data_IF_713492021145
#
_entry.id   IF_713492021145
#
_cell.length_a   1.000
_cell.length_b   1.000
_cell.length_c   1.000
_cell.angle_alpha   90.00
_cell.angle_beta   90.00
_cell.angle_gamma   90.00
#
_symmetry.space_group_name_H-M   'P 1'
#
loop_
_entity.id
_entity.type
_entity.pdbx_description
1 polymer ?
#
# COMPACT_ATOMS: atom_id res chain seq x y z
N UNK A 1 -33.89 14.96 23.82
CA UNK A 1 -34.33 14.08 22.70
C UNK A 1 -32.85 14.44 21.37
N UNK A 2 -31.71 13.55 21.13
CA UNK A 2 -30.81 13.94 19.95
C UNK A 2 -30.04 15.30 20.01
N UNK A 3 -28.61 14.82 19.88
CA UNK A 3 -27.77 15.00 18.82
C UNK A 3 -26.49 14.78 19.68
N UNK A 4 -25.32 14.26 19.81
CA UNK A 4 -24.67 14.03 20.45
C UNK A 4 -24.22 12.87 19.21
N UNK A 5 -22.96 12.85 18.32
CA UNK A 5 -22.26 11.78 18.22
C UNK A 5 -21.72 12.85 16.85
N UNK A 6 -20.41 12.94 16.66
CA UNK A 6 -20.03 12.25 15.00
C UNK A 6 -18.35 12.36 15.07
N UNK A 7 -17.81 12.67 16.20
CA UNK A 7 -16.29 12.47 16.46
C UNK A 7 -15.77 11.14 15.54
N UNK A 8 -16.11 10.06 15.48
CA UNK A 8 -16.13 8.90 14.44
C UNK A 8 -16.57 9.23 13.31
N UNK A 9 -17.64 9.77 13.03
CA UNK A 9 -17.67 9.76 11.37
C UNK A 9 -16.58 10.97 10.78
N UNK A 10 -16.16 11.61 11.35
CA UNK A 10 -15.25 12.85 11.18
C UNK A 10 -13.77 12.24 11.37
N UNK A 11 -13.08 11.26 11.78
CA UNK A 11 -12.29 10.55 11.63
C UNK A 11 -12.32 9.63 10.02
N UNK A 12 -13.23 8.91 10.22
CA UNK A 12 -14.02 8.24 9.04
C UNK A 12 -13.61 8.92 7.44
N UNK A 13 -14.22 10.09 7.64
CA UNK A 13 -13.83 11.20 6.26
C UNK A 13 -12.28 11.28 6.33
N UNK A 14 -11.78 11.98 7.43
CA UNK A 14 -10.26 11.92 7.05
C UNK A 14 -9.69 11.49 6.40
N UNK A 15 -9.66 9.87 7.51
CA UNK A 15 -8.81 9.17 7.11
C UNK A 15 -9.21 8.51 5.49
N UNK A 16 -10.13 8.27 4.72
CA UNK A 16 -10.54 8.10 3.47
C UNK A 16 -10.31 9.23 2.71
N UNK A 17 -10.20 10.57 3.06
CA UNK A 17 -9.17 11.75 2.15
C UNK A 17 -7.59 11.41 2.15
N UNK A 18 -7.21 10.90 3.26
CA UNK A 18 -5.97 10.91 3.17
C UNK A 18 -5.20 9.03 2.57
N UNK A 19 -6.08 8.80 2.09
CA UNK A 19 -5.58 7.30 1.38
C UNK A 19 -5.33 6.32 2.71
N UNK A 20 -5.81 6.55 3.61
CA UNK A 20 -5.32 5.43 4.60
C UNK A 20 -6.19 3.65 4.35
N UNK A 21 -5.09 2.93 4.44
CA UNK A 21 -5.33 1.29 4.07
C UNK A 21 -6.63 1.32 5.39
N UNK A 22 -7.89 1.41 5.53
CA UNK A 22 -8.96 1.13 6.76
C UNK A 22 -8.77 -0.35 6.75
N UNK A 23 -8.20 -1.33 6.00
CA UNK A 23 -8.86 -2.96 5.79
C UNK A 23 -7.03 -2.99 6.35
N UNK A 24 -7.45 -4.75 6.97
CA UNK A 24 -6.33 -5.40 8.03
C UNK A 24 -5.66 -5.90 6.31
N UNK A 25 -4.36 -5.42 6.30
CA UNK A 25 -3.48 -6.04 5.55
C UNK A 25 -2.30 -6.61 6.55
N UNK A 26 -1.76 -7.40 6.24
CA UNK A 26 -0.56 -8.47 7.02
C UNK A 26 0.00 -9.50 6.06
N UNK A 27 1.04 -9.27 6.71
CA UNK A 27 2.28 -10.49 6.07
C UNK A 27 1.87 -11.69 6.52
N UNK A 28 1.34 -11.88 7.64
CA UNK A 28 1.09 -13.08 8.61
C UNK A 28 -0.02 -13.47 7.59
N UNK A 29 -0.40 -15.05 7.73
CA UNK A 29 -0.89 -16.45 7.01
C UNK A 29 -3.13 -15.48 7.53
N UNK A 30 -2.86 -15.39 9.29
CA UNK A 30 -3.88 -14.88 10.18
C UNK A 30 -4.19 -13.64 10.91
N UNK A 31 -5.04 -13.46 11.30
CA UNK A 31 -5.36 -12.62 11.88
C UNK A 31 -5.37 -12.82 13.40
N UNK A 32 -4.89 -12.16 14.51
CA UNK A 32 -5.31 -12.45 15.95
C UNK A 32 -6.62 -12.20 16.35
N UNK A 33 -7.17 -13.43 17.18
CA UNK A 33 -8.89 -12.96 17.58
C UNK A 33 -9.99 -12.76 16.49
N UNK A 34 -9.83 -13.38 15.09
CA UNK A 34 -10.18 -13.17 14.31
C UNK A 34 -10.45 -14.53 13.67
N UNK A 35 -11.37 -15.41 12.86
CA UNK A 35 -11.30 -16.40 12.44
C UNK A 35 -11.63 -15.80 10.49
N UNK A 36 -11.13 -16.57 9.68
CA UNK A 36 -11.26 -16.79 8.24
C UNK A 36 -12.29 -16.88 7.68
N UNK A 37 -13.80 -16.56 7.71
CA UNK A 37 -14.72 -17.51 7.01
C UNK A 37 -14.84 -17.72 5.79
N UNK A 38 -14.15 -17.09 4.59
CA UNK A 38 -14.27 -17.15 3.40
C UNK A 38 -12.86 -16.79 2.70
N UNK A 39 -12.51 -17.51 1.75
CA UNK A 39 -11.05 -17.11 1.21
C UNK A 39 -11.52 -16.79 -0.32
N UNK A 40 -11.68 -15.24 -0.93
CA UNK A 40 -11.70 -14.57 -2.29
C UNK A 40 -10.66 -14.45 -3.36
N UNK A 41 -10.13 -15.60 -2.93
CA UNK A 41 -8.66 -15.99 -3.88
C UNK A 41 -7.77 -14.94 -3.57
N UNK A 42 -6.66 -14.05 -4.74
CA UNK A 42 -5.28 -13.65 -4.53
C UNK A 42 -5.81 -12.57 -5.32
N UNK A 43 -5.25 -11.27 -4.98
CA UNK A 43 -5.55 -9.73 -5.25
C UNK A 43 -3.89 -9.20 -5.32
N UNK A 44 -3.70 -7.99 -6.35
CA UNK A 44 -2.44 -7.82 -6.71
C UNK A 44 -2.51 -6.49 -6.65
N UNK A 45 -1.68 -5.70 -6.24
CA UNK A 45 -1.46 -4.42 -6.64
C UNK A 45 -0.14 -4.09 -6.87
N UNK A 46 -0.06 -2.82 -7.92
CA UNK A 46 1.09 -2.67 -9.07
C UNK A 46 1.56 -1.17 -9.00
N UNK A 47 2.76 -1.03 -8.83
CA UNK A 47 2.94 0.55 -10.02
C UNK A 47 4.29 0.90 -10.07
N UNK A 48 4.81 0.97 -11.55
CA UNK A 48 5.87 1.79 -11.77
C UNK A 48 5.86 3.18 -11.67
N UNK A 49 6.92 3.14 -11.22
CA UNK A 49 8.18 4.58 -11.06
C UNK A 49 9.21 4.71 -12.00
N UNK A 50 9.18 5.80 -13.02
CA UNK A 50 10.44 6.07 -13.36
C UNK A 50 11.77 6.12 -13.19
N UNK A 51 13.00 5.94 -13.79
CA UNK A 51 14.31 6.58 -13.85
C UNK A 51 14.30 7.63 -13.97
N UNK A 52 13.64 8.50 -14.54
CA UNK A 52 13.70 9.76 -14.86
C UNK A 52 13.68 10.61 -13.58
N UNK A 53 12.44 10.01 -12.67
CA UNK A 53 11.71 10.47 -11.38
C UNK A 53 13.14 10.60 -10.28
N UNK A 54 13.58 9.81 -10.24
CA UNK A 54 14.26 8.93 -9.57
C UNK A 54 15.71 9.98 -9.32
N UNK A 55 16.40 10.03 -10.96
CA UNK A 55 17.93 10.55 -11.37
C UNK A 55 17.29 12.37 -11.18
N UNK A 56 16.40 12.68 -11.47
CA UNK A 56 15.91 14.23 -10.95
C UNK A 56 16.14 14.69 -9.75
N UNK A 57 15.61 13.59 -9.03
CA UNK A 57 15.53 13.65 -7.43
C UNK A 57 17.08 13.49 -7.17
N UNK A 58 17.89 12.43 -7.98
CA UNK A 58 18.93 12.24 -7.31
C UNK A 58 20.17 13.28 -7.59
N UNK A 59 20.09 13.56 -8.73
CA UNK A 59 20.64 14.72 -9.22
C UNK A 59 20.56 16.44 -8.31
N UNK A 60 19.63 16.72 -7.83
CA UNK A 60 19.61 17.75 -6.41
C UNK A 60 19.85 17.54 -5.46
N UNK A 61 20.03 15.99 -4.39
CA UNK A 61 20.69 15.62 -3.14
C UNK A 61 21.85 15.60 -3.29
N UNK A 62 22.84 15.63 -4.37
CA UNK A 62 24.56 16.22 -4.31
C UNK A 62 25.06 16.62 -3.14
N UNK A 63 23.97 17.07 -2.58
CA UNK A 63 24.67 17.45 -0.88
C UNK A 63 23.93 16.68 0.30
N UNK A 64 24.14 15.57 0.11
CA UNK A 64 23.31 14.80 1.53
C UNK A 64 24.72 13.55 1.60
N UNK A 65 25.97 14.06 1.67
CA UNK A 65 26.55 12.92 2.66
C UNK A 65 26.58 12.34 3.66
N UNK A 66 26.17 10.89 3.17
CA UNK A 66 26.07 10.06 3.92
C UNK A 66 25.12 9.51 5.43
N UNK A 67 23.80 9.09 4.59
CA UNK A 67 22.95 8.44 5.34
C UNK A 67 21.97 7.67 4.82
N UNK A 68 20.90 8.35 3.98
CA UNK A 68 19.62 8.28 3.40
C UNK A 68 19.17 8.87 2.34
N UNK A 69 19.10 8.64 1.24
CA UNK A 69 18.61 9.81 0.25
C UNK A 69 17.33 9.99 0.10
N UNK A 70 16.88 11.11 1.17
CA UNK A 70 15.35 11.59 1.50
C UNK A 70 14.46 11.54 0.36
N UNK A 71 14.73 12.36 -0.97
CA UNK A 71 14.24 11.70 -2.11
C UNK A 71 13.56 10.57 -2.65
N UNK A 72 14.44 9.82 -2.83
CA UNK A 72 14.73 9.04 -3.73
C UNK A 72 13.72 7.80 -2.59
N UNK A 73 13.99 8.11 -1.26
CA UNK A 73 13.29 6.65 -0.24
C UNK A 73 11.54 7.21 0.35
N UNK A 74 11.62 8.69 -0.55
CA UNK A 74 10.02 9.09 -0.44
C UNK A 74 9.23 8.72 -1.29
N UNK A 75 9.79 7.89 -2.45
CA UNK A 75 9.23 8.35 -3.65
C UNK A 75 8.99 6.74 -3.67
N UNK A 76 9.41 5.76 -2.98
CA UNK A 76 9.41 3.99 -2.64
C UNK A 76 8.29 4.26 -1.92
N UNK A 77 8.26 5.12 -0.55
CA UNK A 77 7.44 4.96 0.03
C UNK A 77 6.16 5.03 -0.38
N UNK A 78 6.31 6.08 -1.21
CA UNK A 78 4.84 6.75 -2.26
C UNK A 78 4.32 5.31 -2.95
N UNK A 79 5.34 4.44 -3.50
CA UNK A 79 5.28 3.72 -4.70
C UNK A 79 4.40 2.65 -3.76
N UNK A 80 5.04 2.42 -2.81
CA UNK A 80 4.21 0.64 -1.82
C UNK A 80 3.32 1.39 -1.15
N UNK A 81 2.62 2.89 -0.53
CA UNK A 81 1.24 2.91 -0.42
C UNK A 81 0.24 2.60 -1.67
N UNK A 82 0.64 3.49 -2.70
CA UNK A 82 0.21 3.71 -3.49
C UNK A 82 -0.53 1.81 -3.81
N UNK A 83 0.77 1.17 -4.23
CA UNK A 83 0.73 -0.16 -4.42
C UNK A 83 -0.61 -1.19 -3.51
N UNK A 84 -0.02 -1.25 -2.18
CA UNK A 84 -0.79 -1.07 -0.74
C UNK A 84 -2.62 -1.18 -0.84
N UNK A 85 -1.97 0.26 -1.39
CA UNK A 85 -3.80 1.27 -1.82
C UNK A 85 -4.71 0.64 -2.84
N UNK A 86 -4.16 0.02 -3.70
CA UNK A 86 -4.78 -0.85 -4.89
C UNK A 86 -4.96 -1.96 -4.62
N UNK A 87 -4.46 -2.66 -4.21
CA UNK A 87 -4.48 -4.18 -3.58
C UNK A 87 -5.34 -4.01 -2.74
N UNK A 88 -5.75 -3.33 -1.80
CA UNK A 88 -6.80 -3.26 -0.65
C UNK A 88 -8.12 -2.99 -1.36
N UNK A 89 -8.34 -1.71 -2.51
CA UNK A 89 -9.29 -1.54 -2.55
C UNK A 89 -9.60 -2.65 -3.43
N UNK A 90 -9.07 -3.30 -4.04
CA UNK A 90 -9.27 -4.58 -5.08
C UNK A 90 -9.92 -5.61 -4.23
N UNK A 91 -9.35 -5.96 -3.27
CA UNK A 91 -10.34 -6.69 -2.03
C UNK A 91 -11.54 -6.53 -1.15
N UNK A 92 -11.30 -4.72 -0.84
CA UNK A 92 -12.58 -4.18 -0.35
C UNK A 92 -13.45 -4.07 -1.42
N UNK A 93 -13.30 -4.21 -2.95
CA UNK A 93 -14.39 -4.17 -3.58
C UNK A 93 -15.38 -5.43 -4.29
N UNK A 94 -14.42 -6.70 -3.71
CA UNK A 94 -15.05 -8.38 -3.45
C UNK A 94 -15.69 -8.48 -2.21
N UNK A 95 -15.67 -7.61 -1.40
CA UNK A 95 -16.23 -7.30 -0.27
C UNK A 95 -16.01 -7.79 1.26
N UNK A 96 -14.29 -7.94 0.77
CA UNK A 96 -13.16 -8.71 1.81
C UNK A 96 -13.02 -7.51 2.57
N UNK A 97 -12.84 -8.19 4.06
CA UNK A 97 -12.37 -7.38 5.16
C UNK A 97 -10.90 -7.22 5.54
N UNK A 98 -10.12 -8.32 5.04
CA UNK A 98 -8.62 -8.64 5.26
C UNK A 98 -7.66 -8.80 3.93
N UNK A 99 -6.43 -8.77 4.04
CA UNK A 99 -5.50 -9.23 3.15
C UNK A 99 -4.67 -9.69 3.93
N UNK A 100 -4.42 -11.24 3.54
CA UNK A 100 -3.39 -12.20 4.57
C UNK A 100 -2.09 -12.43 3.81
N UNK A 101 -1.16 -13.03 4.56
CA UNK A 101 0.01 -13.49 3.31
C UNK A 101 0.94 -12.63 2.57
N UNK A 102 0.61 -11.61 2.72
CA UNK A 102 0.94 -10.10 2.39
C UNK A 102 2.55 -10.36 1.67
N UNK A 103 2.99 -10.48 0.35
CA UNK A 103 4.37 -10.45 -0.12
C UNK A 103 4.72 -8.83 -0.93
N UNK A 104 5.75 -8.34 -0.91
CA UNK A 104 6.15 -7.29 -1.46
C UNK A 104 7.40 -7.57 -2.65
N UNK A 105 7.09 -6.89 -4.07
CA UNK A 105 8.51 -7.51 -4.64
C UNK A 105 9.00 -6.37 -5.49
N UNK A 106 9.94 -5.92 -5.68
CA UNK A 106 10.90 -4.69 -6.75
C UNK A 106 11.15 -5.53 -7.76
N UNK A 107 10.81 -5.05 -8.89
CA UNK A 107 11.98 -5.43 -9.70
C UNK A 107 12.17 -4.16 -10.63
N UNK A 108 13.34 -4.15 -11.40
CA UNK A 108 13.75 -3.32 -12.28
C UNK A 108 13.16 -3.30 -13.96
N UNK A 109 12.67 -2.75 -14.34
CA UNK A 109 12.22 -2.98 -15.88
C UNK A 109 12.57 -1.73 -17.12
N UNK A 110 13.00 -2.38 -18.20
CA UNK A 110 13.89 -1.81 -19.57
C UNK A 110 14.76 -2.34 -19.79
N UNK A 111 15.35 -2.23 -20.94
CA UNK A 111 16.65 -2.62 -21.51
C UNK A 111 17.30 -1.28 -21.16
N UNK A 112 17.16 -0.19 -20.22
CA UNK A 112 17.96 0.24 -19.83
C UNK A 112 17.83 0.48 -18.19
N UNK A 113 17.16 -0.42 -17.27
CA UNK A 113 16.99 -0.72 -16.53
C UNK A 113 16.34 0.51 -15.94
N UNK A 114 15.53 1.61 -16.85
CA UNK A 114 15.10 2.76 -16.64
C UNK A 114 13.30 2.84 -16.00
N UNK A 115 13.41 1.61 -15.37
CA UNK A 115 12.01 1.83 -14.35
C UNK A 115 11.91 0.53 -12.76
N UNK A 116 10.95 0.82 -11.88
CA UNK A 116 11.06 0.52 -10.68
C UNK A 116 9.77 -0.21 -10.75
N UNK A 117 9.26 -1.48 -10.85
CA UNK A 117 7.99 -1.88 -10.33
C UNK A 117 7.92 -2.17 -9.16
N UNK A 118 6.89 -1.95 -8.03
CA UNK A 118 6.59 -2.47 -6.78
C UNK A 118 5.29 -3.23 -7.04
N UNK A 119 5.53 -4.18 -6.89
CA UNK A 119 4.39 -5.39 -6.79
C UNK A 119 4.32 -5.24 -5.44
N UNK A 120 2.58 -5.79 -4.81
CA UNK A 120 2.29 -6.48 -3.89
C UNK A 120 1.57 -7.28 -4.02
N UNK A 121 1.29 -8.64 -3.46
CA UNK A 121 0.17 -9.63 -3.70
C UNK A 121 0.02 -10.43 -2.34
N UNK A 122 -1.39 -10.44 -1.62
CA UNK A 122 -1.83 -11.40 -1.22
C UNK A 122 -3.10 -11.73 -0.96
N UNK A 123 -3.16 -12.76 -0.29
CA UNK A 123 -4.99 -13.25 0.11
C UNK A 123 -6.11 -12.50 0.57
N UNK A 124 -7.27 -12.30 -0.44
CA UNK A 124 -8.48 -11.82 0.23
C UNK A 124 -9.60 -12.55 1.21
N UNK A 125 -9.55 -12.20 2.11
CA UNK A 125 -11.01 -12.65 2.86
C UNK A 125 -11.61 -12.06 3.74
N UNK A 126 -12.40 -12.99 4.42
CA UNK A 126 -13.49 -12.22 4.42
C UNK A 126 -13.11 -12.70 6.47
N UNK A 127 -13.61 -12.23 7.38
CA UNK A 127 -13.62 -12.14 8.86
C UNK A 127 -14.54 -11.92 9.40
N UNK A 128 -14.87 -13.07 10.83
CA UNK A 128 -16.40 -13.42 11.40
C UNK A 128 -16.42 -11.93 12.65
#
# INVERSE_FOLDING_TARGET
MFCQLPARWAIIHEEIKRGVIIMIVTTTTSVENRTITSYEGIVFGEVITGINVLKDIGSGLRNVFGGRSKGYEDELVEAREEALNEMANRAKKRGCDAVVGVKMDYEVLGSDNGMLMVTCSGTAVKLN
#
